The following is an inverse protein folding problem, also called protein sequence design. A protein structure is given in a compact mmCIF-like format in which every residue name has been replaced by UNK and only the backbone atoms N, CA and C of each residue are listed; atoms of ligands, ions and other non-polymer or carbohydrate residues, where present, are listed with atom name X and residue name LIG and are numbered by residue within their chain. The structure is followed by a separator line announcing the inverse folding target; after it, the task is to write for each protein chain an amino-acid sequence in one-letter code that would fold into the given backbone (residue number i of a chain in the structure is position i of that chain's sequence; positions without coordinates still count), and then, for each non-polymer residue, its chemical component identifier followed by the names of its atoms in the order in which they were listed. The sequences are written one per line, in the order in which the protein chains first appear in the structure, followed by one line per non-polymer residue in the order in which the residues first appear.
data_IF_418073043291
#
_entry.id   IF_418073043291
#
_cell.length_a   1.000
_cell.length_b   1.000
_cell.length_c   1.000
_cell.angle_alpha   90.00
_cell.angle_beta   90.00
_cell.angle_gamma   90.00
#
_symmetry.space_group_name_H-M   'P 1'
#
loop_
_entity.id
_entity.type
_entity.pdbx_description
1 polymer ?
#
# COMPACT_ATOMS: atom_id res chain seq x y z
N UNK A 1 -1.20 16.58 60.97
CA UNK A 1 -0.84 16.76 60.98
C UNK A 1 0.55 15.65 59.19
N UNK A 2 0.66 14.28 59.79
CA UNK A 2 0.93 13.16 58.80
C UNK A 2 -0.01 13.05 57.96
N UNK A 3 -1.05 12.71 58.29
CA UNK A 3 -2.37 12.08 57.39
C UNK A 3 -2.47 13.32 55.95
N UNK A 4 -2.29 14.76 56.30
CA UNK A 4 -2.36 15.72 55.31
C UNK A 4 -1.52 15.11 54.32
N UNK A 5 -0.28 15.32 54.88
CA UNK A 5 0.97 14.35 53.94
C UNK A 5 0.56 13.33 53.51
N UNK A 6 -0.01 12.44 53.75
CA UNK A 6 -0.27 11.48 53.41
C UNK A 6 -0.80 11.45 52.01
N UNK A 7 -2.28 12.25 52.44
CA UNK A 7 -3.49 12.50 51.85
C UNK A 7 -2.89 13.16 50.12
N UNK A 8 -1.72 14.44 50.37
CA UNK A 8 -1.39 15.40 49.52
C UNK A 8 -0.55 14.37 48.79
N UNK A 9 0.28 13.23 49.43
CA UNK A 9 1.10 12.96 48.23
C UNK A 9 0.62 11.75 47.20
N UNK A 10 -0.37 10.59 47.67
CA UNK A 10 -1.48 9.91 47.57
C UNK A 10 -1.80 10.99 46.04
N UNK A 11 -2.58 12.02 46.22
CA UNK A 11 -3.27 12.78 45.19
C UNK A 11 -2.13 13.40 44.19
N UNK A 12 -0.83 13.75 44.39
CA UNK A 12 0.28 13.99 43.76
C UNK A 12 0.38 12.39 42.41
N UNK A 13 0.08 11.55 43.29
CA UNK A 13 0.77 10.49 42.10
C UNK A 13 -0.38 9.67 41.25
N UNK A 14 -1.52 9.91 42.02
CA UNK A 14 -2.41 9.75 41.28
C UNK A 14 -2.87 10.73 39.97
N UNK A 15 -2.36 11.82 40.33
CA UNK A 15 -2.05 13.01 39.19
C UNK A 15 -1.10 12.85 38.44
N UNK A 16 0.11 12.46 38.72
CA UNK A 16 0.85 11.90 37.67
C UNK A 16 0.94 10.35 37.25
N UNK A 17 0.02 9.90 37.72
CA UNK A 17 -0.52 8.22 36.69
C UNK A 17 -1.42 8.91 35.56
N UNK A 18 -2.53 9.69 36.32
CA UNK A 18 -3.83 10.21 35.20
C UNK A 18 -2.74 11.11 33.90
N UNK A 19 -1.78 11.98 34.07
CA UNK A 19 -0.96 12.69 33.30
C UNK A 19 -0.04 11.88 32.33
N UNK A 20 0.15 10.59 32.65
CA UNK A 20 1.34 9.53 32.34
C UNK A 20 0.14 8.61 31.11
N UNK A 21 -0.94 8.31 31.70
CA UNK A 21 -1.83 7.37 30.65
C UNK A 21 -2.41 8.00 29.72
N UNK A 22 -2.41 9.75 30.22
CA UNK A 22 -2.87 10.67 28.93
C UNK A 22 -1.97 11.04 27.87
N UNK A 23 -1.07 10.64 28.09
CA UNK A 23 0.45 10.79 27.13
C UNK A 23 0.23 9.58 26.66
N UNK A 24 0.23 8.54 27.39
CA UNK A 24 0.35 7.33 26.66
C UNK A 24 -0.54 7.03 25.25
N UNK A 25 -1.90 7.22 25.66
CA UNK A 25 -2.89 7.93 24.54
C UNK A 25 -2.66 8.75 23.64
N UNK A 26 -2.35 9.49 24.37
CA UNK A 26 -1.91 10.72 22.90
C UNK A 26 -0.94 9.82 21.79
N UNK A 27 0.49 9.22 22.58
CA UNK A 27 1.03 8.64 21.81
C UNK A 27 0.49 7.26 20.92
N UNK A 28 -0.42 6.80 21.32
CA UNK A 28 -0.78 5.70 21.02
C UNK A 28 -1.74 6.18 19.42
N UNK A 29 -2.24 7.30 19.85
CA UNK A 29 -3.35 8.12 18.48
C UNK A 29 -2.74 8.60 17.66
N UNK A 30 -1.35 8.90 18.17
CA UNK A 30 -0.33 9.34 16.99
C UNK A 30 0.24 8.52 16.28
N UNK A 31 0.41 7.29 17.15
CA UNK A 31 1.22 6.22 15.83
C UNK A 31 0.32 5.68 15.25
N UNK A 32 -1.66 5.64 15.58
CA UNK A 32 -2.56 5.43 15.09
C UNK A 32 -2.62 6.11 13.46
N UNK A 33 -2.46 7.18 13.77
CA UNK A 33 -2.74 8.53 12.48
C UNK A 33 -1.76 8.60 11.48
N UNK A 34 -0.37 8.22 12.09
CA UNK A 34 0.72 7.57 11.40
C UNK A 34 0.92 6.78 10.80
N UNK A 35 0.09 5.42 10.75
CA UNK A 35 0.03 4.46 10.33
C UNK A 35 -0.86 4.44 9.29
N UNK A 36 -1.96 5.21 9.55
CA UNK A 36 -3.06 5.27 8.30
C UNK A 36 -2.67 6.44 7.65
N UNK A 37 -1.83 6.96 7.81
CA UNK A 37 -1.45 8.04 6.61
C UNK A 37 0.07 7.34 5.99
N UNK A 38 0.39 6.68 6.37
CA UNK A 38 1.46 5.70 5.34
C UNK A 38 0.60 4.32 4.87
N UNK A 39 -0.53 3.63 5.48
CA UNK A 39 -1.64 3.18 4.43
C UNK A 39 -2.16 3.84 3.60
N UNK A 40 -2.51 5.04 3.76
CA UNK A 40 -2.89 5.98 2.65
C UNK A 40 -2.22 6.08 1.16
N UNK A 41 -1.08 6.95 1.95
CA UNK A 41 0.06 6.59 0.89
C UNK A 41 0.61 5.53 -0.26
N UNK A 42 0.23 4.24 0.78
CA UNK A 42 0.89 3.33 0.04
C UNK A 42 -0.54 2.73 -0.85
N UNK A 43 -1.68 2.76 -0.32
CA UNK A 43 -3.17 2.73 -1.48
C UNK A 43 -3.12 3.27 -2.63
N UNK A 44 -2.36 4.60 -2.30
CA UNK A 44 -1.96 5.56 -3.71
C UNK A 44 -1.10 5.37 -4.42
N UNK A 45 0.16 4.78 -4.06
CA UNK A 45 1.06 4.14 -5.00
C UNK A 45 0.41 2.82 -5.51
N UNK A 46 -0.07 2.35 -5.12
CA UNK A 46 -0.27 0.95 -5.41
C UNK A 46 -1.52 1.16 -6.50
N UNK A 47 -2.68 2.01 -6.55
CA UNK A 47 -3.38 2.68 -7.56
C UNK A 47 -2.56 3.20 -8.85
N UNK A 48 -1.53 3.94 -8.41
CA UNK A 48 -0.51 4.53 -9.92
C UNK A 48 0.20 3.15 -10.63
N UNK A 49 0.72 2.45 -9.79
CA UNK A 49 1.28 1.45 -10.00
C UNK A 49 0.22 0.43 -10.91
N UNK A 50 -0.96 -0.25 -10.55
CA UNK A 50 -1.92 -0.58 -11.00
C UNK A 50 -2.04 -0.35 -12.27
N UNK A 51 -2.66 1.11 -12.18
CA UNK A 51 -2.52 1.86 -13.72
C UNK A 51 -2.06 1.78 -14.62
N UNK A 52 -0.47 2.08 -14.44
CA UNK A 52 0.66 2.00 -15.28
C UNK A 52 0.94 0.36 -15.87
N UNK A 53 0.59 -0.26 -14.92
CA UNK A 53 0.90 -2.05 -15.31
C UNK A 53 -0.40 -2.06 -16.36
N UNK A 54 -1.31 -1.19 -16.59
CA UNK A 54 -2.74 -1.97 -17.48
C UNK A 54 -1.95 -1.25 -18.60
N UNK A 55 -1.52 0.15 -18.58
CA UNK A 55 -1.01 0.93 -19.96
C UNK A 55 -0.14 -0.15 -20.78
N UNK A 56 1.18 -0.53 -19.71
CA UNK A 56 1.89 -0.98 -20.43
C UNK A 56 1.52 -2.43 -20.69
N UNK A 57 0.44 -3.21 -20.16
CA UNK A 57 0.00 -4.73 -20.82
C UNK A 57 -0.69 -3.99 -22.62
N UNK A 58 -1.64 -2.73 -22.23
CA UNK A 58 -2.22 -2.56 -23.63
C UNK A 58 -1.08 -1.92 -24.37
N UNK A 59 -0.18 -1.62 -24.64
CA UNK A 59 1.12 -1.53 -24.83
C UNK A 59 1.37 -2.67 -25.46
N UNK A 60 1.78 -3.29 -24.52
CA UNK A 60 2.10 -5.12 -25.04
C UNK A 60 1.54 -5.91 -26.05
N UNK A 61 0.02 -5.70 -26.23
CA UNK A 61 -0.84 -6.21 -26.61
C UNK A 61 -0.44 -5.96 -28.10
N UNK A 62 -0.66 -4.44 -28.11
CA UNK A 62 -0.55 -3.72 -29.56
C UNK A 62 0.84 -4.44 -30.01
N UNK A 63 1.92 -3.93 -29.55
CA UNK A 63 2.99 -4.55 -30.00
C UNK A 63 2.71 -6.13 -30.02
N UNK A 64 2.42 -7.19 -29.53
CA UNK A 64 2.02 -8.34 -30.16
C UNK A 64 0.98 -8.92 -31.52
N UNK A 65 -0.11 -8.10 -31.05
CA UNK A 65 -0.75 -8.40 -32.36
C UNK A 65 0.60 -7.49 -33.47
N UNK A 66 1.05 -6.62 -33.41
CA UNK A 66 1.24 -6.13 -34.63
C UNK A 66 3.06 -6.86 -35.22
N UNK A 67 3.49 -6.88 -34.21
CA UNK A 67 4.84 -8.55 -34.50
C UNK A 67 4.03 -9.37 -35.12
N UNK A 68 2.57 -10.15 -34.76
CA UNK A 68 2.51 -11.10 -35.17
C UNK A 68 1.99 -11.00 -37.04
N UNK A 69 1.35 -10.13 -37.01
CA UNK A 69 0.93 -9.50 -38.81
C UNK A 69 2.17 -9.41 -39.22
N UNK A 70 2.82 -8.64 -39.11
CA UNK A 70 5.10 -8.79 -39.33
C UNK A 70 5.65 -9.96 -39.90
N UNK A 71 5.16 -10.94 -38.88
CA UNK A 71 5.73 -12.05 -38.96
C UNK A 71 4.81 -12.78 -40.06
N UNK A 72 4.04 -13.00 -40.27
CA UNK A 72 2.63 -13.40 -41.23
C UNK A 72 3.12 -13.00 -42.71
N UNK A 73 3.43 -11.80 -43.21
CA UNK A 73 3.76 -11.04 -44.28
C UNK A 73 5.33 -10.92 -44.77
N UNK A 74 6.24 -12.23 -43.08
CA UNK A 74 7.58 -11.93 -43.58
C UNK A 74 8.74 -11.26 -43.18
N UNK A 75 8.22 -10.13 -42.94
CA UNK A 75 8.50 -8.76 -42.43
C UNK A 75 9.11 -8.80 -41.27
N UNK A 76 9.23 -9.72 -40.22
CA UNK A 76 9.59 -10.21 -38.50
C UNK A 76 10.24 -11.48 -38.96
N UNK A 77 11.03 -12.51 -37.78
CA UNK A 77 11.78 -13.39 -37.90
C UNK A 77 10.22 -13.85 -36.53
N UNK A 78 10.65 -15.54 -36.95
CA UNK A 78 9.97 -16.16 -35.75
C UNK A 78 10.30 -15.48 -34.45
N UNK A 79 11.67 -15.53 -33.96
CA UNK A 79 12.43 -15.25 -32.39
C UNK A 79 11.96 -13.87 -32.20
N UNK A 80 11.67 -12.70 -33.44
CA UNK A 80 11.30 -11.14 -32.94
C UNK A 80 9.61 -11.36 -32.08
N UNK A 81 8.96 -12.35 -32.86
CA UNK A 81 7.34 -12.22 -32.74
C UNK A 81 7.62 -13.04 -30.89
N UNK A 82 8.23 -14.01 -30.89
CA UNK A 82 8.25 -15.19 -29.84
C UNK A 82 8.73 -13.81 -29.08
N UNK A 83 9.89 -12.90 -28.87
CA UNK A 83 10.14 -11.91 -28.03
C UNK A 83 8.67 -10.96 -27.72
N UNK A 84 8.43 -10.70 -28.71
CA UNK A 84 7.05 -9.56 -28.29
C UNK A 84 5.45 -10.85 -27.30
N UNK A 85 5.76 -11.79 -27.49
CA UNK A 85 4.86 -13.18 -26.88
C UNK A 85 5.37 -12.85 -25.36
N UNK A 86 6.71 -13.01 -25.33
CA UNK A 86 7.50 -13.20 -23.56
C UNK A 86 7.19 -11.52 -23.06
N UNK A 87 7.23 -10.38 -23.61
CA UNK A 87 6.92 -9.23 -23.13
C UNK A 87 5.53 -8.62 -22.60
N UNK A 88 4.72 -9.32 -23.72
CA UNK A 88 3.22 -9.48 -23.33
C UNK A 88 3.10 -10.34 -21.89
N UNK A 89 3.53 -11.74 -21.84
CA UNK A 89 2.97 -12.38 -20.77
C UNK A 89 4.12 -11.76 -19.31
N UNK A 90 5.09 -11.01 -19.62
CA UNK A 90 5.47 -10.62 -18.62
C UNK A 90 4.86 -9.04 -18.09
N UNK A 91 4.07 -8.28 -19.26
CA UNK A 91 3.48 -7.15 -18.39
C UNK A 91 1.97 -7.62 -17.82
N UNK A 92 1.57 -8.92 -18.57
CA UNK A 92 0.29 -9.43 -17.98
C UNK A 92 0.68 -10.07 -16.48
N UNK A 93 1.74 -10.26 -15.96
CA UNK A 93 2.07 -10.93 -15.35
C UNK A 93 2.49 -9.52 -13.73
N UNK A 94 2.64 -8.47 -14.25
CA UNK A 94 3.20 -7.20 -13.72
C UNK A 94 1.70 -6.35 -13.01
N UNK A 95 0.59 -7.17 -14.34
CA UNK A 95 -0.99 -6.47 -14.27
C UNK A 95 -0.97 -6.87 -13.10
N UNK A 96 -1.39 -8.45 -12.81
CA UNK A 96 -1.66 -9.55 -11.74
C UNK A 96 -1.19 -9.06 -10.35
N UNK A 97 0.03 -9.09 -10.37
CA UNK A 97 1.15 -8.76 -9.37
C UNK A 97 0.52 -7.19 -8.56
N UNK A 98 0.40 -6.00 -9.62
CA UNK A 98 -0.02 -4.77 -9.19
C UNK A 98 -1.76 -5.06 -8.57
N UNK A 99 -2.45 -5.72 -9.14
CA UNK A 99 -3.85 -5.64 -8.64
C UNK A 99 -4.14 -6.60 -7.26
N UNK A 100 -3.11 -8.07 -7.29
CA UNK A 100 -3.45 -7.99 -5.79
C UNK A 100 -2.19 -7.01 -4.96
N UNK A 101 -1.48 -6.37 -5.11
CA UNK A 101 -0.84 -5.10 -4.09
C UNK A 101 -1.80 -4.63 -4.16
N UNK A 102 -2.69 -4.04 -4.72
CA UNK A 102 -3.75 -3.33 -4.41
C UNK A 102 -4.48 -3.33 -3.85
N UNK A 103 -5.04 -4.74 -3.73
CA UNK A 103 -6.06 -5.62 -2.82
C UNK A 103 -5.50 -5.53 -1.23
N UNK A 104 -3.93 -5.81 -1.28
CA UNK A 104 -3.58 -6.25 -0.36
C UNK A 104 -3.55 -5.08 0.91
N UNK A 105 -3.30 -3.55 -0.24
CA UNK A 105 -2.57 -2.19 0.30
C UNK A 105 -4.10 -1.73 1.08
N UNK A 106 -5.29 -2.25 0.48
CA UNK A 106 -6.47 -1.03 0.10
C UNK A 106 -7.06 -2.10 1.54
N UNK A 107 -6.91 -3.64 1.94
CA UNK A 107 -7.00 -3.77 3.22
C UNK A 107 -6.63 -3.62 4.27
N UNK A 108 -5.04 -3.32 4.00
CA UNK A 108 -4.47 -2.59 5.26
C UNK A 108 -4.61 -1.02 5.55
N UNK A 109 -5.51 -0.32 4.39
CA UNK A 109 -5.97 0.97 5.04
C UNK A 109 -7.45 0.61 5.42
N UNK A 110 -8.17 -0.24 5.09
CA UNK A 110 -9.23 -0.27 5.94
C UNK A 110 -8.93 -1.01 7.61
N UNK A 111 -8.10 -1.66 7.57
CA UNK A 111 -7.77 -1.97 8.77
C UNK A 111 -7.18 -1.03 9.35
N UNK A 112 -6.33 0.07 9.12
CA UNK A 112 -5.43 1.37 10.03
C UNK A 112 -6.74 2.35 9.80
N UNK A 113 -7.65 2.52 9.19
CA UNK A 113 -9.11 3.15 10.02
C UNK A 113 -9.62 2.75 10.61
N UNK A 114 -9.81 1.46 10.47
CA UNK A 114 -10.62 0.87 11.69
C UNK A 114 -10.41 0.39 12.97
N UNK A 115 -9.27 1.10 13.02
CA UNK A 115 -8.27 1.19 14.43
C UNK A 115 -8.43 2.44 15.04
N UNK A 116 -8.84 3.47 14.57
CA UNK A 116 -9.30 4.47 15.05
C UNK A 116 -10.74 5.04 15.43
N UNK A 117 -12.03 4.03 15.11
CA UNK A 117 -13.09 4.03 15.80
C UNK A 117 -13.14 2.98 16.87
#
# INVERSE_FOLDING_TARGET
AQESRGLGDVYKRQKVKLEQARLEQENVNEKMLLELMQAANNLDEARLETELSERSLEQAEENMKVSGKQYEVGLETLSDYLEAQVLWQQAYQTKVDAHFQLYVNYVAYLKAAGQLQ
#
